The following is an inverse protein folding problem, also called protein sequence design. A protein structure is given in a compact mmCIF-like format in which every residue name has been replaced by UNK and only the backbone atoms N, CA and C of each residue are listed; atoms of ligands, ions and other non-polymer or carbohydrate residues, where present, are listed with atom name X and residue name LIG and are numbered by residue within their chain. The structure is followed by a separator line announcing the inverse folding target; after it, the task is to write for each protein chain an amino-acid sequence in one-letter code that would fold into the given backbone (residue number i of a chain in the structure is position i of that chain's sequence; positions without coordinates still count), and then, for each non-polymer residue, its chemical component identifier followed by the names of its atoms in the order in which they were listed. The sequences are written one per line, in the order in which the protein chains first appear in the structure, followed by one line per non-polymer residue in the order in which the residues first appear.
data_IF_478750521526
#
_entry.id   IF_478750521526
#
_cell.length_a   1.000
_cell.length_b   1.000
_cell.length_c   1.000
_cell.angle_alpha   90.00
_cell.angle_beta   90.00
_cell.angle_gamma   90.00
#
_symmetry.space_group_name_H-M   'P 1'
#
loop_
_entity.id
_entity.type
_entity.pdbx_description
1 polymer ?
#
# COMPACT_ATOMS: atom_id res chain seq x y z
N UNK A 1 42.84 -58.19 -28.38
CA UNK A 1 41.47 -58.40 -28.54
C UNK A 1 40.87 -57.71 -27.26
N UNK A 2 39.70 -56.64 -27.25
CA UNK A 2 39.42 -55.76 -26.48
C UNK A 2 38.23 -55.80 -26.76
N UNK A 3 36.98 -56.37 -25.93
CA UNK A 3 35.73 -56.09 -26.50
C UNK A 3 35.21 -54.97 -26.15
N UNK A 4 34.52 -53.98 -26.77
CA UNK A 4 33.62 -52.61 -26.63
C UNK A 4 32.37 -52.84 -26.24
N UNK A 5 32.05 -52.27 -24.56
CA UNK A 5 30.63 -52.40 -24.32
C UNK A 5 29.83 -51.17 -24.53
N UNK A 6 28.55 -51.40 -24.82
CA UNK A 6 28.21 -50.05 -25.48
C UNK A 6 27.04 -49.62 -24.38
N UNK A 7 27.21 -47.83 -24.04
CA UNK A 7 26.76 -47.23 -23.07
C UNK A 7 25.25 -46.93 -23.20
N UNK A 8 24.37 -47.49 -22.52
CA UNK A 8 22.86 -47.21 -22.70
C UNK A 8 22.97 -46.19 -22.39
N UNK A 9 22.05 -45.03 -23.16
CA UNK A 9 21.39 -44.11 -22.90
C UNK A 9 20.26 -43.89 -22.41
N UNK A 10 20.59 -43.62 -20.75
CA UNK A 10 18.92 -43.87 -20.24
C UNK A 10 18.25 -42.49 -20.81
N UNK A 11 16.53 -42.50 -21.58
CA UNK A 11 16.04 -41.90 -21.78
C UNK A 11 15.59 -40.95 -20.71
N UNK A 12 15.66 -39.54 -20.40
CA UNK A 12 14.48 -38.93 -19.41
C UNK A 12 13.22 -38.86 -19.65
N UNK A 13 12.16 -39.44 -18.71
CA UNK A 13 10.52 -39.15 -18.71
C UNK A 13 10.49 -38.20 -18.84
N UNK A 14 9.74 -37.67 -19.57
CA UNK A 14 9.16 -36.04 -19.62
C UNK A 14 8.71 -35.62 -18.28
N UNK A 15 8.82 -34.51 -17.74
CA UNK A 15 8.66 -34.00 -16.51
C UNK A 15 7.00 -33.38 -16.43
N UNK A 16 6.34 -34.06 -16.11
CA UNK A 16 4.58 -34.13 -16.10
C UNK A 16 4.27 -32.61 -15.20
N UNK A 17 5.18 -32.51 -14.07
CA UNK A 17 5.36 -31.79 -13.15
C UNK A 17 5.46 -30.28 -14.10
N UNK A 18 6.17 -29.88 -15.34
CA UNK A 18 6.04 -28.28 -15.48
C UNK A 18 5.03 -28.13 -16.48
N UNK A 19 4.19 -29.06 -16.78
CA UNK A 19 3.21 -28.93 -17.57
C UNK A 19 2.10 -28.33 -16.84
N UNK A 20 1.64 -28.73 -15.83
CA UNK A 20 0.95 -29.11 -14.89
C UNK A 20 0.91 -27.06 -14.17
N UNK A 21 2.36 -26.75 -13.97
CA UNK A 21 2.48 -25.56 -13.36
C UNK A 21 2.39 -24.57 -14.77
N UNK A 22 2.97 -25.12 -15.39
CA UNK A 22 2.15 -24.01 -17.29
C UNK A 22 1.05 -23.71 -16.79
N UNK A 23 0.02 -24.89 -17.08
CA UNK A 23 -1.41 -24.75 -17.25
C UNK A 23 -2.11 -23.86 -15.71
N UNK A 24 -2.11 -24.15 -15.22
CA UNK A 24 -2.63 -23.49 -14.11
C UNK A 24 -2.12 -22.17 -13.88
N UNK A 25 -0.75 -21.42 -14.57
CA UNK A 25 -0.41 -19.66 -14.28
C UNK A 25 -1.36 -19.89 -15.58
N UNK A 26 -1.79 -20.25 -16.76
CA UNK A 26 -2.76 -19.74 -17.81
C UNK A 26 -3.96 -19.27 -17.74
N UNK A 27 -4.39 -20.02 -15.78
CA UNK A 27 -5.91 -19.86 -15.88
C UNK A 27 -5.61 -18.37 -15.11
N UNK A 28 -5.04 -18.19 -14.73
CA UNK A 28 -4.83 -17.35 -14.04
C UNK A 28 -4.57 -15.19 -14.36
N UNK A 29 -3.99 -15.01 -16.00
CA UNK A 29 -4.07 -14.06 -16.48
C UNK A 29 -4.72 -14.15 -17.74
N UNK A 30 -4.81 -12.89 -17.90
CA UNK A 30 -5.59 -12.40 -19.27
C UNK A 30 -4.65 -12.66 -20.37
N UNK A 31 -4.65 -12.49 -21.94
CA UNK A 31 -4.17 -12.64 -23.31
C UNK A 31 -3.28 -11.82 -22.77
N UNK A 32 -3.68 -9.96 -22.14
CA UNK A 32 -2.57 -8.59 -22.08
C UNK A 32 -1.58 -9.35 -21.04
N UNK A 33 -2.00 -10.70 -20.40
CA UNK A 33 -0.64 -10.50 -19.29
C UNK A 33 -0.55 -9.99 -17.82
N UNK A 34 -1.92 -9.26 -18.11
CA UNK A 34 -2.93 -8.86 -16.95
C UNK A 34 -3.53 -9.66 -15.58
N UNK A 35 -3.48 -9.53 -14.43
CA UNK A 35 -4.14 -10.74 -13.19
C UNK A 35 -5.44 -10.41 -13.75
N UNK A 36 -6.43 -11.30 -13.58
CA UNK A 36 -7.50 -11.89 -13.81
C UNK A 36 -7.96 -11.47 -12.77
N UNK A 37 -9.60 -10.82 -12.58
CA UNK A 37 -10.18 -9.96 -11.15
C UNK A 37 -10.15 -11.07 -10.00
N UNK A 38 -10.64 -12.10 -10.59
CA UNK A 38 -11.21 -13.37 -9.65
C UNK A 38 -10.12 -14.06 -9.02
N UNK A 39 -8.91 -14.29 -9.47
CA UNK A 39 -7.64 -14.55 -9.21
C UNK A 39 -7.17 -13.26 -8.21
N UNK A 40 -7.21 -12.15 -8.50
CA UNK A 40 -6.66 -11.18 -7.70
C UNK A 40 -7.33 -11.18 -6.33
N UNK A 41 -8.79 -11.02 -6.11
CA UNK A 41 -9.70 -11.21 -5.18
C UNK A 41 -9.31 -12.42 -4.14
N UNK A 42 -9.51 -13.72 -5.16
CA UNK A 42 -8.74 -15.13 -4.48
C UNK A 42 -7.35 -14.81 -3.34
N UNK A 43 -6.47 -14.39 -4.37
CA UNK A 43 -5.24 -13.95 -3.66
C UNK A 43 -5.29 -12.93 -2.32
N UNK A 44 -5.97 -11.86 -2.94
CA UNK A 44 -6.25 -10.44 -1.84
C UNK A 44 -6.70 -11.04 -0.40
N UNK A 45 -7.71 -12.04 -0.35
CA UNK A 45 -8.14 -12.48 0.80
C UNK A 45 -7.33 -13.31 1.43
N UNK A 46 -6.91 -14.33 0.75
CA UNK A 46 -5.40 -14.76 1.96
C UNK A 46 -5.05 -14.03 2.37
N UNK A 47 -4.35 -13.15 1.74
CA UNK A 47 -3.75 -12.03 2.13
C UNK A 47 -3.75 -11.10 3.33
N UNK A 48 -5.44 -10.99 3.49
CA UNK A 48 -6.31 -10.59 4.60
C UNK A 48 -6.60 -10.88 5.71
N UNK A 49 -6.28 -12.34 5.76
CA UNK A 49 -6.04 -13.09 7.06
C UNK A 49 -4.85 -12.99 7.35
N UNK A 50 -3.37 -12.84 7.00
CA UNK A 50 -2.23 -12.61 7.03
C UNK A 50 -2.66 -11.35 7.73
N UNK A 51 -2.69 -9.92 7.34
CA UNK A 51 -2.66 -8.66 7.76
C UNK A 51 -3.51 -9.05 8.79
N UNK A 52 -4.11 -9.53 9.00
CA UNK A 52 -5.04 -9.65 10.72
C UNK A 52 -4.18 -10.51 11.67
N UNK A 53 -3.82 -11.24 11.36
CA UNK A 53 -2.22 -11.79 11.79
C UNK A 53 -1.34 -11.14 12.75
N UNK A 54 -0.62 -10.12 11.31
CA UNK A 54 0.00 -9.06 11.92
C UNK A 54 -0.47 -8.29 12.82
N UNK A 55 -2.14 -8.03 12.71
CA UNK A 55 -2.69 -6.48 13.80
C UNK A 55 -2.13 -7.50 14.88
N UNK A 56 -2.67 -8.85 15.38
CA UNK A 56 -2.91 -9.32 16.52
C UNK A 56 -1.21 -9.16 16.63
N UNK A 57 -0.88 -9.98 16.38
CA UNK A 57 0.82 -9.83 16.69
C UNK A 57 1.71 -8.91 17.35
N UNK A 58 1.28 -7.33 16.40
CA UNK A 58 1.39 -6.06 16.77
C UNK A 58 0.96 -5.90 18.07
N UNK A 59 -0.02 -5.97 18.48
CA UNK A 59 -0.93 -5.33 19.32
C UNK A 59 0.08 -6.61 20.66
N UNK A 60 -0.25 -7.40 20.48
CA UNK A 60 0.92 -8.31 21.84
C UNK A 60 1.80 -8.07 21.82
N UNK A 61 2.28 -7.94 20.82
CA UNK A 61 4.29 -7.70 21.50
C UNK A 61 4.42 -6.44 21.41
N UNK A 62 3.27 -5.24 21.01
CA UNK A 62 3.91 -3.83 21.19
C UNK A 62 4.79 -3.18 19.93
N UNK A 63 4.63 -3.90 19.05
CA UNK A 63 5.76 -3.51 17.87
C UNK A 63 5.12 -2.30 17.40
N UNK A 64 5.91 -1.87 17.21
CA UNK A 64 6.05 -0.65 15.95
C UNK A 64 6.68 -0.26 15.06
N UNK A 65 5.29 -0.40 13.80
CA UNK A 65 5.63 -0.34 12.03
C UNK A 65 5.59 0.64 11.69
N UNK A 66 6.30 1.23 11.20
CA UNK A 66 6.04 2.38 10.44
C UNK A 66 6.48 2.19 8.76
N UNK A 67 5.68 2.45 7.87
CA UNK A 67 5.79 2.31 6.42
C UNK A 67 5.48 3.66 5.76
N UNK A 68 6.51 3.88 4.58
CA UNK A 68 5.92 4.87 4.02
C UNK A 68 6.31 4.30 2.36
N UNK A 69 4.93 4.85 1.57
CA UNK A 69 4.55 4.55 0.47
C UNK A 69 5.15 5.91 -0.60
N UNK A 70 6.01 5.95 -1.55
CA UNK A 70 6.45 6.80 -1.86
C UNK A 70 5.88 6.69 -3.84
N UNK A 71 5.92 7.62 -4.30
CA UNK A 71 6.37 7.26 -6.11
C UNK A 71 5.61 8.15 -6.90
N UNK A 72 5.66 7.86 -8.04
CA UNK A 72 4.99 9.01 -9.23
C UNK A 72 3.36 9.20 -8.91
N UNK A 73 2.60 10.24 -9.63
CA UNK A 73 1.48 10.69 -9.42
C UNK A 73 0.61 9.42 -10.48
N UNK A 74 -0.34 9.12 -10.27
CA UNK A 74 -0.85 7.79 -10.68
C UNK A 74 -0.21 6.60 -10.46
N UNK A 75 0.51 6.63 -9.63
CA UNK A 75 1.66 4.77 -9.50
C UNK A 75 0.48 4.29 -8.70
N UNK A 76 -0.37 4.45 -7.63
CA UNK A 76 -1.37 3.59 -7.69
C UNK A 76 -1.37 3.62 -5.41
N UNK A 77 -0.14 4.73 -5.37
CA UNK A 77 -0.65 4.33 -3.63
C UNK A 77 -1.49 4.58 -2.41
N UNK A 78 -2.42 5.30 -3.21
CA UNK A 78 -3.46 5.26 -2.31
C UNK A 78 -4.77 3.87 -2.24
N UNK A 79 -4.37 3.45 -3.60
CA UNK A 79 -5.02 1.73 -3.58
C UNK A 79 -4.75 0.68 -3.00
N UNK A 80 -3.19 0.87 -3.15
CA UNK A 80 -2.12 -0.05 -2.40
C UNK A 80 -2.65 -0.11 -0.87
N UNK A 81 -2.93 1.47 -0.09
CA UNK A 81 -2.77 1.66 1.24
C UNK A 81 -4.69 0.98 1.35
N UNK A 82 -5.34 1.31 0.50
CA UNK A 82 -6.55 0.86 1.32
C UNK A 82 -6.56 -0.85 1.06
N UNK A 83 -6.06 -1.54 0.23
CA UNK A 83 -5.97 -2.92 -0.28
C UNK A 83 -5.68 -3.39 1.38
N UNK A 84 -4.39 -2.72 2.03
CA UNK A 84 -3.65 -3.18 3.09
C UNK A 84 -4.75 -3.25 4.14
N UNK A 85 -5.31 -1.66 4.15
CA UNK A 85 -6.31 -1.32 5.25
C UNK A 85 -7.82 -2.10 5.42
N UNK A 86 -8.26 -2.24 4.29
CA UNK A 86 -9.70 -2.78 4.07
C UNK A 86 -10.09 -3.37 5.22
N UNK A 87 -9.58 -4.46 5.50
CA UNK A 87 -9.86 -5.39 6.29
C UNK A 87 -9.17 -5.83 8.07
N UNK A 88 -8.11 -4.70 7.92
CA UNK A 88 -7.80 -4.41 9.27
C UNK A 88 -8.21 -3.18 10.11
N UNK A 89 -8.10 -3.07 11.84
CA UNK A 89 -8.86 -1.87 12.31
C UNK A 89 -7.93 -0.87 12.14
N UNK A 90 -8.82 0.39 12.29
CA UNK A 90 -7.66 1.48 11.93
C UNK A 90 -7.55 2.02 13.08
N UNK A 91 -7.95 1.24 14.41
CA UNK A 91 -6.74 1.82 15.68
C UNK A 91 -5.42 1.30 15.84
N UNK A 92 -5.15 -0.02 14.69
CA UNK A 92 -3.77 -0.29 15.14
C UNK A 92 -3.26 0.09 12.98
N UNK A 93 -3.94 -0.24 11.75
CA UNK A 93 -3.39 0.43 11.18
C UNK A 93 -3.67 1.57 11.06
N UNK A 94 -3.18 2.82 11.14
CA UNK A 94 -3.26 4.33 11.22
C UNK A 94 -2.95 4.89 9.58
N UNK A 95 -3.70 5.22 8.86
CA UNK A 95 -2.66 5.61 7.49
C UNK A 95 -2.41 7.46 7.73
N UNK A 96 -1.79 7.75 7.67
CA UNK A 96 -0.82 9.55 7.46
C UNK A 96 -0.84 10.43 6.62
N UNK A 97 -1.58 11.15 6.11
CA UNK A 97 -1.46 11.56 4.57
C UNK A 97 -1.34 13.37 5.11
N UNK A 98 -0.46 14.14 5.46
CA UNK A 98 -0.24 15.21 5.79
C UNK A 98 -0.50 16.78 4.40
N UNK A 99 -1.64 17.47 4.72
CA UNK A 99 -1.90 18.30 3.70
C UNK A 99 -0.29 19.47 3.94
N UNK A 100 -0.19 20.15 2.93
CA UNK A 100 0.69 21.65 2.85
C UNK A 100 1.20 21.46 4.15
N UNK A 101 2.50 21.95 4.31
CA UNK A 101 2.83 22.73 5.81
C UNK A 101 1.87 24.39 6.26
N UNK A 102 1.94 24.20 6.82
CA UNK A 102 1.28 25.33 7.96
C UNK A 102 2.71 26.32 7.99
N UNK A 103 2.21 27.47 7.73
CA UNK A 103 3.46 28.84 8.12
C UNK A 103 4.41 28.29 9.49
N UNK A 104 3.49 27.75 10.20
CA UNK A 104 4.40 27.16 11.25
C UNK A 104 5.71 26.24 11.15
N UNK A 105 4.89 25.31 10.53
CA UNK A 105 5.48 24.39 10.07
C UNK A 105 6.68 24.28 9.26
N UNK A 106 6.60 25.59 8.40
CA UNK A 106 7.56 25.57 7.70
C UNK A 106 8.73 26.10 7.80
N UNK A 107 8.27 26.99 9.60
CA UNK A 107 9.99 27.20 10.16
C UNK A 107 10.43 26.37 11.36
N UNK A 108 9.94 25.61 11.33
CA UNK A 108 10.23 24.11 12.44
C UNK A 108 11.16 23.31 11.71
N UNK A 109 12.01 22.60 12.13
CA UNK A 109 12.43 21.51 11.82
C UNK A 109 11.73 20.52 10.91
N UNK A 110 12.36 20.68 9.71
CA UNK A 110 11.25 20.09 8.69
C UNK A 110 10.49 18.81 8.70
N UNK A 111 11.52 17.74 9.69
CA UNK A 111 10.89 16.19 9.93
C UNK A 111 10.11 15.83 11.41
N UNK A 112 10.16 17.54 11.68
CA UNK A 112 9.07 17.43 13.21
C UNK A 112 7.63 17.54 13.15
N UNK A 113 7.21 17.51 11.96
CA UNK A 113 5.57 17.53 11.76
C UNK A 113 5.30 15.74 11.29
N UNK A 114 6.52 15.03 10.93
CA UNK A 114 6.02 13.68 11.27
C UNK A 114 6.22 13.09 11.88
N UNK A 115 6.88 13.44 12.59
CA UNK A 115 7.63 12.57 13.81
C UNK A 115 6.60 12.25 15.07
N UNK A 116 5.69 13.07 15.42
CA UNK A 116 4.22 13.27 15.99
C UNK A 116 3.52 11.85 15.55
N UNK A 117 3.42 11.72 14.13
CA UNK A 117 2.41 10.10 13.62
C UNK A 117 3.66 9.24 13.77
N UNK A 118 4.50 8.64 14.37
CA UNK A 118 4.98 7.76 14.24
C UNK A 118 4.68 6.66 14.89
N UNK A 119 4.87 5.44 15.10
CA UNK A 119 3.78 4.33 15.42
C UNK A 119 4.12 4.45 17.11
N UNK A 120 3.28 4.22 17.90
CA UNK A 120 3.31 3.92 19.44
C UNK A 120 3.16 2.58 19.68
N UNK A 121 3.51 1.62 20.52
CA UNK A 121 3.42 0.57 21.25
C UNK A 121 2.19 0.01 20.51
N UNK A 122 2.23 -1.30 19.70
CA UNK A 122 1.27 -2.00 19.13
C UNK A 122 0.56 -0.71 17.61
N UNK A 123 1.13 -0.27 17.11
CA UNK A 123 0.58 0.50 16.08
C UNK A 123 1.59 0.15 14.46
N UNK A 124 0.66 0.12 13.59
CA UNK A 124 1.71 0.03 12.27
C UNK A 124 1.03 0.99 11.28
N UNK A 125 1.73 2.26 11.53
CA UNK A 125 1.57 4.01 11.02
C UNK A 125 1.57 3.75 9.23
N UNK A 126 0.97 4.03 8.34
CA UNK A 126 1.24 4.19 6.85
C UNK A 126 1.20 5.71 6.49
N UNK A 127 2.67 5.85 6.33
CA UNK A 127 2.11 7.16 5.16
C UNK A 127 2.35 7.24 4.07
N UNK A 128 0.94 7.78 3.50
CA UNK A 128 0.74 7.96 2.08
C UNK A 128 1.60 9.58 2.00
N UNK A 129 2.76 9.45 1.27
CA UNK A 129 3.74 10.44 1.24
C UNK A 129 4.20 10.65 2.19
N UNK A 130 5.68 11.10 2.40
CA UNK A 130 6.21 11.46 3.59
C UNK A 130 7.37 12.49 3.69
N UNK A 131 8.12 12.38 4.59
CA UNK A 131 9.22 13.28 4.57
C UNK A 131 10.20 13.36 3.04
N UNK A 132 9.72 12.71 3.03
CA UNK A 132 10.72 11.88 1.34
C UNK A 132 9.66 13.35 -0.24
N UNK A 133 8.93 13.53 1.33
CA UNK A 133 8.03 15.12 0.13
C UNK A 133 9.07 16.01 -0.49
N UNK A 134 10.13 16.37 0.61
CA UNK A 134 11.40 17.62 0.40
C UNK A 134 12.17 17.26 -1.08
N UNK A 135 12.72 16.11 -0.94
CA UNK A 135 13.30 15.17 -2.03
C UNK A 135 12.93 14.76 -3.50
N UNK A 136 11.15 15.27 -2.95
CA UNK A 136 10.76 14.61 -4.27
C UNK A 136 9.71 16.11 -4.81
N UNK A 137 8.43 16.05 -5.01
CA UNK A 137 7.74 16.89 -5.04
C UNK A 137 8.12 18.40 -4.62
N UNK A 138 8.31 19.02 -3.32
CA UNK A 138 9.29 20.20 -2.58
C UNK A 138 10.14 20.74 -3.89
N UNK A 139 11.01 19.70 -4.12
CA UNK A 139 12.14 19.74 -5.40
C UNK A 139 12.01 20.60 -6.59
N UNK A 140 10.99 19.45 -6.71
CA UNK A 140 10.39 19.44 -8.38
C UNK A 140 9.35 20.78 -8.69
N UNK A 141 9.00 20.91 -7.63
CA UNK A 141 7.54 22.41 -7.77
C UNK A 141 8.36 23.56 -7.58
N UNK A 142 10.12 23.40 -6.70
CA UNK A 142 10.55 24.86 -6.43
C UNK A 142 9.95 25.31 -4.81
N UNK A 143 9.52 24.61 -4.20
CA UNK A 143 8.66 24.99 -2.94
C UNK A 143 10.04 25.11 -1.92
N UNK A 144 11.16 24.61 -1.80
CA UNK A 144 12.23 24.57 -1.34
C UNK A 144 13.28 25.09 -1.86
N UNK A 145 14.22 25.68 -1.47
CA UNK A 145 16.07 25.36 -2.23
C UNK A 145 16.61 24.66 -1.97
N UNK A 146 17.81 24.73 -2.90
CA UNK A 146 18.02 23.26 -3.22
C UNK A 146 19.12 22.88 -2.07
N UNK A 147 19.80 23.81 -0.99
CA UNK A 147 20.07 23.81 0.18
C UNK A 147 19.43 22.98 0.90
N UNK A 148 18.05 22.99 0.83
CA UNK A 148 16.95 22.69 2.17
C UNK A 148 16.87 21.08 1.69
N UNK A 149 17.14 20.86 0.48
CA UNK A 149 16.88 19.49 -0.37
C UNK A 149 18.23 18.82 0.11
N UNK A 150 19.24 19.29 -0.39
CA UNK A 150 20.92 18.30 0.21
C UNK A 150 21.21 18.30 1.59
N UNK A 151 20.50 19.49 2.39
CA UNK A 151 20.76 19.44 3.71
C UNK A 151 19.79 18.04 4.13
N UNK A 152 18.29 18.20 3.45
CA UNK A 152 17.72 16.87 3.87
C UNK A 152 17.95 15.55 3.91
N UNK A 153 18.36 15.53 2.08
CA UNK A 153 19.30 13.81 2.28
C UNK A 153 20.12 13.85 2.77
N UNK A 154 21.38 14.54 3.11
CA UNK A 154 22.71 14.25 4.51
C UNK A 154 21.91 13.95 5.61
N UNK A 155 20.75 14.52 6.23
CA UNK A 155 20.47 14.16 7.35
C UNK A 155 19.42 12.92 7.38
N UNK A 156 18.48 12.97 6.16
CA UNK A 156 17.66 11.87 6.37
C UNK A 156 17.89 9.87 6.81
N UNK A 157 18.93 9.43 6.48
CA UNK A 157 19.54 8.49 7.01
C UNK A 157 20.07 8.01 8.20
N UNK A 158 20.56 9.37 9.25
CA UNK A 158 20.88 9.31 10.42
C UNK A 158 19.50 9.66 11.22
N UNK A 159 18.31 10.33 11.03
CA UNK A 159 16.62 10.18 11.48
C UNK A 159 16.36 8.91 11.58
N UNK A 160 16.69 8.63 10.05
CA UNK A 160 15.96 6.97 9.82
C UNK A 160 16.95 5.97 10.84
N UNK A 161 17.98 6.04 11.04
CA UNK A 161 18.75 5.07 11.80
C UNK A 161 18.30 5.32 13.15
N UNK A 162 18.02 6.19 13.48
CA UNK A 162 17.60 6.74 15.70
C UNK A 162 16.02 6.14 15.22
N UNK A 163 14.82 6.01 14.27
CA UNK A 163 13.77 5.43 14.30
C UNK A 163 13.95 3.69 14.94
N UNK A 164 14.94 3.16 13.86
CA UNK A 164 15.10 1.96 13.78
C UNK A 164 15.42 1.67 15.08
N UNK A 165 16.77 2.26 15.87
CA UNK A 165 17.52 2.16 17.27
C UNK A 165 16.45 2.15 18.26
N UNK A 166 15.05 2.99 18.29
CA UNK A 166 14.15 3.25 19.26
C UNK A 166 13.07 1.96 18.71
N UNK A 167 13.48 0.81 18.04
CA UNK A 167 12.67 0.07 17.91
C UNK A 167 11.03 0.22 16.78
N UNK A 168 11.54 0.42 16.05
CA UNK A 168 10.43 0.76 14.79
C UNK A 168 11.30 0.27 13.73
N UNK A 169 10.14 -0.68 13.29
CA UNK A 169 10.44 -1.36 11.94
C UNK A 169 10.18 -0.52 10.37
N UNK A 170 10.95 0.21 9.99
CA UNK A 170 11.18 0.90 8.77
C UNK A 170 11.08 0.23 7.86
N UNK A 171 9.96 0.54 7.09
CA UNK A 171 9.67 -0.03 5.36
C UNK A 171 9.87 1.02 4.26
N UNK A 172 10.01 1.12 3.52
CA UNK A 172 10.07 2.37 2.44
C UNK A 172 10.02 1.76 0.99
N UNK A 173 8.75 1.78 0.74
CA UNK A 173 8.15 1.71 -0.38
C UNK A 173 8.26 2.61 -1.59
N UNK A 174 8.65 2.72 -3.20
CA UNK A 174 8.66 3.37 -4.42
C UNK A 174 7.35 2.36 -5.32
N UNK A 175 6.64 2.80 -5.39
CA UNK A 175 5.68 2.64 -6.72
C UNK A 175 6.22 3.59 -7.91
N UNK A 176 6.60 2.61 -8.79
CA UNK A 176 7.37 3.17 -9.87
C UNK A 176 6.03 2.87 -11.18
N UNK A 177 5.48 3.40 -12.56
CA UNK A 177 4.80 3.48 -13.00
C UNK A 177 5.44 4.18 -14.60
N UNK A 178 5.43 3.50 -15.72
CA UNK A 178 5.72 3.33 -16.96
C UNK A 178 4.90 4.85 -17.44
N UNK A 179 5.82 5.94 -18.24
CA UNK A 179 5.13 7.39 -18.54
C UNK A 179 3.56 7.07 -19.58
N UNK A 180 3.51 5.98 -20.44
CA UNK A 180 2.71 5.89 -20.95
C UNK A 180 1.01 5.19 -20.39
N UNK A 181 1.79 4.09 -19.28
CA UNK A 181 0.25 3.40 -17.88
C UNK A 181 -0.10 5.15 -17.54
N UNK A 182 0.91 5.98 -16.88
CA UNK A 182 0.61 7.19 -16.13
C UNK A 182 -0.25 8.02 -17.14
N UNK A 183 0.01 7.99 -18.43
CA UNK A 183 -0.72 8.87 -19.22
C UNK A 183 -2.21 8.04 -19.41
N UNK A 184 -2.26 7.12 -19.42
CA UNK A 184 -3.77 6.47 -19.54
C UNK A 184 -4.22 6.99 -18.25
N UNK A 185 -3.82 6.68 -16.94
CA UNK A 185 -4.14 6.66 -16.07
C UNK A 185 -4.87 8.32 -15.96
N UNK A 186 -4.45 9.09 -15.96
CA UNK A 186 -4.65 10.25 -15.71
C UNK A 186 -5.96 10.64 -17.06
N UNK A 187 -5.34 10.51 -18.02
CA UNK A 187 -6.69 10.26 -18.99
C UNK A 187 -8.10 9.92 -18.74
N UNK A 188 -8.07 8.63 -18.26
CA UNK A 188 -8.87 7.59 -16.80
C UNK A 188 -9.53 8.90 -16.00
N UNK A 189 -8.86 9.60 -15.08
CA UNK A 189 -9.55 9.93 -14.09
C UNK A 189 -10.27 11.49 -14.82
N UNK A 190 -9.80 11.67 -16.06
CA UNK A 190 -10.51 13.07 -16.45
C UNK A 190 -12.36 12.63 -16.94
N UNK A 191 -11.90 11.10 -17.80
CA UNK A 191 -13.27 10.95 -18.37
C UNK A 191 -13.98 10.22 -17.25
N UNK A 192 -13.52 10.03 -16.31
CA UNK A 192 -14.66 9.14 -15.28
C UNK A 192 -15.27 10.18 -13.78
N UNK A 193 -16.36 10.62 -13.65
CA UNK A 193 -16.20 12.08 -12.71
C UNK A 193 -16.40 11.22 -11.56
N UNK A 194 -16.25 10.11 -10.82
CA UNK A 194 -16.17 9.61 -10.15
C UNK A 194 -14.74 9.66 -9.27
N UNK A 195 -13.81 9.53 -10.67
CA UNK A 195 -11.75 9.86 -10.29
C UNK A 195 -11.95 11.25 -10.94
N UNK A 196 -12.69 12.33 -10.86
CA UNK A 196 -11.79 14.01 -10.86
C UNK A 196 -11.38 14.34 -9.80
N UNK A 197 -12.14 14.06 -8.24
CA UNK A 197 -11.73 14.38 -7.33
C UNK A 197 -9.97 14.25 -6.61
N UNK A 198 -9.52 13.16 -7.54
CA UNK A 198 -8.13 12.43 -7.73
C UNK A 198 -7.41 13.24 -8.40
N UNK A 199 -7.78 14.12 -9.57
CA UNK A 199 -7.24 15.14 -10.45
C UNK A 199 -6.92 16.23 -9.58
N UNK A 200 -5.56 16.71 -9.31
CA UNK A 200 -5.34 18.13 -8.57
C UNK A 200 -4.45 18.83 -10.26
N UNK A 201 -4.73 20.21 -9.83
CA UNK A 201 -3.46 20.96 -10.36
C UNK A 201 -2.05 20.94 -10.74
N UNK A 202 -2.03 19.69 -9.45
CA UNK A 202 -0.42 19.75 -9.05
C UNK A 202 0.01 18.20 -9.86
N UNK A 203 -1.14 17.04 -10.02
CA UNK A 203 -1.33 16.35 -11.25
C UNK A 203 -0.65 16.14 -12.42
N UNK A 204 -1.10 17.54 -13.33
CA UNK A 204 -1.27 18.12 -14.04
C UNK A 204 0.53 18.56 -14.41
N UNK A 205 0.82 19.39 -13.57
CA UNK A 205 2.23 20.29 -13.39
C UNK A 205 3.23 19.49 -13.15
N UNK A 206 2.95 18.10 -12.40
CA UNK A 206 3.76 16.96 -12.38
C UNK A 206 4.06 15.80 -13.41
N UNK A 207 2.74 15.53 -13.75
CA UNK A 207 2.78 15.11 -15.71
C UNK A 207 3.84 15.33 -16.53
N UNK A 208 4.03 16.87 -16.78
CA UNK A 208 4.82 17.91 -17.63
C UNK A 208 6.37 17.72 -16.90
N UNK A 209 6.76 17.50 -15.96
CA UNK A 209 8.05 17.34 -15.25
C UNK A 209 8.90 16.22 -15.25
N UNK A 210 8.04 14.83 -15.69
CA UNK A 210 8.46 13.69 -16.03
C UNK A 210 10.21 13.34 -15.31
N UNK A 211 11.09 14.05 -16.03
CA UNK A 211 12.32 13.88 -15.87
C UNK A 211 13.05 14.55 -15.11
N UNK A 212 12.42 15.71 -14.35
CA UNK A 212 12.47 16.39 -13.32
C UNK A 212 12.32 15.03 -11.82
N UNK A 213 11.54 14.66 -11.79
CA UNK A 213 10.92 13.79 -10.98
C UNK A 213 11.94 12.52 -11.23
N UNK A 214 12.50 12.00 -12.12
CA UNK A 214 13.38 10.72 -12.11
C UNK A 214 14.59 11.23 -11.89
N UNK A 215 15.81 12.43 -11.82
CA UNK A 215 16.28 12.98 -11.13
C UNK A 215 15.82 13.30 -9.79
N UNK A 216 14.89 13.68 -9.56
CA UNK A 216 15.26 14.01 -7.68
C UNK A 216 14.71 12.58 -7.40
N UNK A 217 14.25 11.51 -7.78
CA UNK A 217 14.16 9.98 -7.25
C UNK A 217 15.56 9.75 -7.03
N UNK A 218 16.42 9.25 -8.40
CA UNK A 218 17.70 9.45 -8.43
C UNK A 218 18.39 9.42 -7.30
N UNK A 219 18.77 10.72 -7.13
CA UNK A 219 19.41 11.44 -6.09
C UNK A 219 18.44 11.53 -4.41
N UNK A 220 17.79 11.07 -4.73
CA UNK A 220 17.07 10.66 -3.46
C UNK A 220 17.16 9.32 -3.18
N UNK A 221 17.46 8.46 -3.45
CA UNK A 221 17.74 6.92 -3.59
C UNK A 221 19.22 6.93 -3.59
N UNK A 222 20.20 7.45 -4.28
CA UNK A 222 21.23 7.55 -4.39
C UNK A 222 21.76 7.98 -2.63
N UNK A 223 20.84 8.79 -1.67
CA UNK A 223 21.53 9.08 -0.65
C UNK A 223 21.08 8.69 0.57
N UNK A 224 19.86 8.13 0.33
CA UNK A 224 18.81 7.25 1.44
C UNK A 224 18.67 5.91 1.37
N UNK A 225 18.89 5.02 0.34
CA UNK A 225 18.97 3.92 0.45
C UNK A 225 20.51 3.24 1.26
N UNK A 226 19.59 2.49 2.14
CA UNK A 226 20.94 2.28 3.18
C UNK A 226 20.74 0.64 3.52
N UNK A 227 21.98 0.07 4.24
CA UNK A 227 20.98 -1.79 4.21
C UNK A 227 20.32 -1.92 5.37
N UNK A 228 20.04 -0.45 6.26
CA UNK A 228 19.38 -0.60 7.39
C UNK A 228 18.01 -0.60 6.91
N UNK A 229 17.51 0.51 6.22
CA UNK A 229 16.07 1.22 5.94
C UNK A 229 16.48 1.34 4.17
N UNK A 230 16.21 -0.11 3.08
CA UNK A 230 16.69 -0.13 1.80
C UNK A 230 15.08 0.57 1.67
N UNK A 231 15.30 1.02 0.32
CA UNK A 231 14.13 1.72 -0.96
C UNK A 231 13.61 -0.03 -1.25
N UNK A 232 12.63 -0.31 -1.64
CA UNK A 232 11.76 -1.31 -2.21
C UNK A 232 10.87 -0.33 -3.54
N UNK A 233 11.74 -1.11 -4.76
CA UNK A 233 10.68 -0.37 -5.51
C UNK A 233 9.80 -1.36 -6.63
N UNK A 234 8.28 -0.70 -6.41
CA UNK A 234 7.56 -1.94 -7.14
C UNK A 234 6.91 -1.33 -7.94
N UNK A 235 7.57 -2.00 -9.56
CA UNK A 235 6.57 -1.84 -10.98
C UNK A 235 5.06 -2.32 -11.02
N UNK A 236 4.11 -1.01 -10.85
CA UNK A 236 3.13 -0.59 -10.83
C UNK A 236 2.25 -0.61 -12.30
N UNK A 237 2.78 -0.87 -13.24
CA UNK A 237 1.67 -1.11 -14.17
C UNK A 237 0.53 -1.81 -14.27
N UNK A 238 0.47 -3.07 -14.10
CA UNK A 238 -0.17 -3.89 -13.13
C UNK A 238 -0.92 -3.31 -11.88
N UNK A 239 -1.87 -3.10 -11.60
CA UNK A 239 -2.31 -2.20 -9.72
C UNK A 239 -2.31 -3.71 -9.11
N UNK A 240 -2.92 -5.06 -9.88
CA UNK A 240 -3.43 -6.10 -9.01
C UNK A 240 -2.28 -6.66 -8.83
N UNK A 241 -1.25 -6.76 -9.68
CA UNK A 241 0.09 -7.50 -9.14
C UNK A 241 0.68 -6.64 -8.66
N UNK A 242 0.73 -5.69 -8.47
CA UNK A 242 1.36 -4.58 -7.60
C UNK A 242 1.15 -4.46 -6.17
N UNK A 243 -0.18 -4.53 -6.11
CA UNK A 243 -0.88 -4.56 -4.63
C UNK A 243 -0.38 -5.59 -4.05
N UNK A 244 -0.72 -7.27 -4.65
CA UNK A 244 -0.09 -8.46 -3.86
C UNK A 244 1.20 -8.50 -3.50
N UNK A 245 1.99 -7.96 -4.54
CA UNK A 245 3.50 -8.27 -4.47
C UNK A 245 4.01 -7.29 -3.25
N UNK A 246 3.37 -6.02 -3.39
CA UNK A 246 3.64 -4.95 -2.19
C UNK A 246 3.50 -5.54 -0.44
N UNK A 247 2.11 -6.49 -0.67
CA UNK A 247 1.55 -7.22 0.35
C UNK A 247 2.62 -8.10 1.06
N UNK A 248 2.78 -9.62 -0.02
CA UNK A 248 3.46 -10.16 0.41
C UNK A 248 4.77 -9.81 0.85
N UNK A 249 5.85 -8.76 0.05
CA UNK A 249 6.59 -8.28 -0.20
C UNK A 249 7.13 -7.85 2.08
N UNK A 250 5.93 -6.58 2.30
CA UNK A 250 5.82 -6.23 3.74
C UNK A 250 5.18 -7.05 4.64
N UNK A 251 4.98 -8.20 4.21
CA UNK A 251 4.35 -9.21 5.55
C UNK A 251 6.05 -10.67 5.60
N UNK A 252 6.42 -10.66 4.52
CA UNK A 252 7.60 -11.16 4.68
C UNK A 252 9.32 -10.52 5.45
N UNK A 253 8.85 -9.08 5.47
CA UNK A 253 9.83 -8.51 6.04
C UNK A 253 9.34 -7.92 7.53
N UNK A 254 8.50 -8.32 8.24
CA UNK A 254 8.25 -8.34 9.39
C UNK A 254 8.23 -9.59 10.64
N UNK A 255 8.78 -9.71 11.18
CA UNK A 255 9.51 -10.92 12.04
C UNK A 255 7.92 -11.14 12.30
N UNK A 256 6.69 -11.25 12.30
CA UNK A 256 5.28 -11.47 12.98
C UNK A 256 5.26 -12.88 13.18
N UNK A 257 4.76 -13.30 14.13
CA UNK A 257 3.94 -14.94 14.27
C UNK A 257 2.72 -14.73 14.21
N UNK A 258 1.82 -15.91 13.82
CA UNK A 258 0.49 -15.98 13.74
C UNK A 258 0.56 -16.49 15.54
N UNK A 259 -0.67 -15.62 16.07
CA UNK A 259 -1.12 -15.76 17.54
C UNK A 259 -1.92 -17.04 17.58
N UNK A 260 -1.56 -17.97 18.71
CA UNK A 260 -2.69 -18.83 18.92
C UNK A 260 -4.01 -18.38 19.04
N UNK A 261 -4.91 -19.26 17.92
CA UNK A 261 -6.37 -18.90 18.62
C UNK A 261 -6.88 -19.70 19.31
N UNK A 262 -7.36 -19.24 20.53
CA UNK A 262 -8.66 -20.05 20.73
C UNK A 262 -10.21 -20.36 20.20
N UNK A 263 -10.40 -21.48 20.09
CA UNK A 263 -11.75 -21.68 19.82
C UNK A 263 -12.76 -20.76 20.69
N UNK A 264 -13.50 -19.67 19.69
CA UNK A 264 -14.31 -18.85 20.17
C UNK A 264 -16.04 -19.49 19.86
N UNK A 265 -16.63 -19.52 21.48
CA UNK A 265 -18.01 -19.65 21.18
C UNK A 265 -18.60 -18.79 21.92
N UNK A 266 -19.89 -18.35 20.75
CA UNK A 266 -20.48 -17.19 21.24
C UNK A 266 -21.53 -17.88 22.36
N UNK A 267 -21.07 -17.07 23.56
CA UNK A 267 -22.48 -17.42 24.63
C UNK A 267 -23.98 -17.36 24.51
N UNK A 268 -24.48 -17.81 25.26
CA UNK A 268 -25.72 -17.59 25.10
C UNK A 268 -26.42 -16.12 25.50
N UNK A 269 -27.31 -16.05 24.75
CA UNK A 269 -27.70 -14.02 24.60
C UNK A 269 -28.84 -14.55 26.09
N UNK A 270 -28.74 -13.64 26.89
CA UNK A 270 -29.71 -13.02 28.12
C UNK A 270 -31.44 -13.57 27.60
N UNK A 271 -31.99 -14.11 28.55
CA UNK A 271 -33.12 -13.57 28.49
C UNK A 271 -33.84 -12.47 28.39
N UNK A 272 -35.09 -12.11 27.52
CA UNK A 272 -35.65 -10.75 27.82
C UNK A 272 -35.86 -10.18 29.24
N UNK A 273 -36.15 -11.17 29.90
CA UNK A 273 -36.90 -10.88 31.22
C UNK A 273 -38.07 -10.05 31.25
N UNK A 274 -38.40 -8.99 31.75
CA UNK A 274 -39.14 -8.26 32.02
C UNK A 274 -39.36 -6.93 31.02
N UNK A 275 -37.66 -7.14 29.93
CA UNK A 275 -38.10 -5.99 28.88
C UNK A 275 -38.87 -6.16 28.05
N UNK A 276 -39.69 -5.51 27.41
CA UNK A 276 -40.69 -5.01 26.09
C UNK A 276 -40.06 -3.73 25.59
N UNK A 277 -39.88 -4.00 24.23
CA UNK A 277 -39.63 -3.33 23.25
C UNK A 277 -40.66 -1.75 22.93
N UNK A 278 -40.07 -0.83 23.56
CA UNK A 278 -41.07 0.34 23.62
C UNK A 278 -41.75 0.62 22.15
N UNK A 279 -42.86 1.03 22.64
CA UNK A 279 -43.47 1.76 21.19
C UNK A 279 -42.59 3.14 20.72
N UNK A 280 -41.45 3.17 20.00
CA UNK A 280 -40.86 4.29 19.28
C UNK A 280 -41.43 4.59 18.14
N UNK A 281 -41.57 5.72 17.78
CA UNK A 281 -41.88 6.44 17.11
C UNK A 281 -40.67 7.00 16.20
N UNK A 282 -39.82 5.77 15.76
CA UNK A 282 -38.34 5.83 15.02
C UNK A 282 -38.62 6.04 13.92
N UNK A 283 -37.79 7.14 13.65
CA UNK A 283 -37.42 6.99 11.79
C UNK A 283 -36.89 6.54 10.99
N UNK A 284 -37.19 5.32 10.37
CA UNK A 284 -36.65 4.27 9.88
C UNK A 284 -36.32 4.67 8.77
N UNK A 285 -35.20 4.23 7.78
CA UNK A 285 -34.46 4.64 6.56
C UNK A 285 -35.34 3.95 5.73
N UNK A 286 -36.54 4.08 4.71
CA UNK A 286 -37.22 3.02 4.21
C UNK A 286 -35.81 2.46 3.42
N UNK A 287 -36.75 1.03 3.01
CA UNK A 287 -35.84 0.50 1.83
C UNK A 287 -36.19 0.92 0.55
N UNK A 288 -35.23 2.38 0.28
CA UNK A 288 -35.22 2.67 -1.32
C UNK A 288 -34.61 1.85 -2.38
N UNK A 289 -34.30 0.42 -2.30
CA UNK A 289 -34.01 -0.59 -3.42
C UNK A 289 -35.35 -1.20 -3.97
N UNK A 290 -36.59 -1.77 -2.97
CA UNK A 290 -37.34 -2.11 -3.05
C UNK A 290 -38.99 -1.50 -3.29
N UNK A 291 -38.52 -0.05 -3.30
CA UNK A 291 -39.58 0.76 -3.81
C UNK A 291 -39.69 1.64 -5.30
N UNK A 292 -38.25 1.00 -5.98
CA UNK A 292 -37.85 1.83 -6.90
C UNK A 292 -37.42 3.39 -7.20
N UNK A 293 -37.41 3.63 -6.17
CA UNK A 293 -37.60 5.13 -5.94
C UNK A 293 -36.29 5.76 -5.90
N UNK A 294 -35.13 4.92 -6.76
CA UNK A 294 -33.71 5.13 -7.00
C UNK A 294 -33.76 6.22 -8.07
N UNK A 295 -33.88 7.34 -8.47
CA UNK A 295 -33.65 8.06 -9.46
C UNK A 295 -32.59 9.37 -8.14
N UNK A 296 -30.74 9.36 -8.76
CA UNK A 296 -30.40 10.13 -8.28
C UNK A 296 -30.32 11.10 -9.27
N UNK A 297 -30.95 11.72 -9.35
CA UNK A 297 -31.09 12.99 -10.53
C UNK A 297 -31.95 14.71 -9.69
N UNK A 298 -30.86 15.60 -9.38
CA UNK A 298 -31.86 16.87 -9.63
C UNK A 298 -31.89 17.37 -8.27
N UNK A 299 -31.48 17.63 -7.56
CA UNK A 299 -31.29 18.67 -6.68
C UNK A 299 -30.23 19.12 -6.30
N UNK A 300 -29.55 19.95 -7.04
CA UNK A 300 -28.57 21.10 -6.80
C UNK A 300 -29.10 22.43 -7.58
N UNK A 301 -29.31 22.99 -6.73
CA UNK A 301 -29.66 24.59 -7.41
C UNK A 301 -28.29 25.48 -7.49
#
# INVERSE_FOLDING_TARGET
MTKKNPTQARRAAPNHHASERKHAADTHFKPDGKLKRKAYEKALCDLHVELVKLQEWARKTGAKVCILFEGRDGAGKGGTIKAITERVSPRVFRVVALPAPTEREKSQLYIQRYIQHLPAAGEIVIFDRSWYNRAGVEKVMGFCSDEAVKRFLEMAPAVERVFIESGIILLKYWLEVSPEEQTRRLESRIQDGRKLWKLSPMDLKSYSRWYDYSRARDAMFHATDTSWAPWYVAMSDDKKRARLNIIRHMLSRIPYEAPKREKIKLPKRQNAGDYREPDYAFKIIPDMLATGAVSPANHLP
#
